data_IF_076611934866
#
_entry.id   IF_076611934866
#
_cell.length_a   1.000
_cell.length_b   1.000
_cell.length_c   1.000
_cell.angle_alpha   90.00
_cell.angle_beta   90.00
_cell.angle_gamma   90.00
#
_symmetry.space_group_name_H-M   'P 1'
#
loop_
_entity.id
_entity.type
_entity.pdbx_description
1 polymer ?
#
# COMPACT_ATOMS: atom_id res chain seq x y z
N UNK A 1 -40.72 -1.47 70.20
CA UNK A 1 -41.58 -2.28 69.23
C UNK A 1 -41.25 -1.74 67.84
N UNK A 2 -40.06 -2.81 67.33
CA UNK A 2 -39.81 -2.93 66.39
C UNK A 2 -39.30 -1.95 65.17
N UNK A 3 -38.29 -1.92 64.71
CA UNK A 3 -37.36 -2.85 63.74
C UNK A 3 -36.76 -2.15 62.91
N UNK A 4 -35.42 -2.77 62.42
CA UNK A 4 -34.94 -2.43 60.81
C UNK A 4 -34.76 -0.89 60.18
N UNK A 5 -34.05 -0.53 59.43
CA UNK A 5 -32.69 -1.63 58.99
C UNK A 5 -31.71 -0.14 58.37
N UNK A 6 -30.26 -0.18 58.37
CA UNK A 6 -29.22 0.78 57.91
C UNK A 6 -29.29 -0.46 56.45
N UNK A 7 -29.44 0.40 55.10
CA UNK A 7 -29.27 0.25 54.20
C UNK A 7 -28.55 0.72 53.03
N UNK A 8 -26.88 0.96 53.40
CA UNK A 8 -26.48 1.64 52.35
C UNK A 8 -26.47 0.92 51.01
N UNK A 9 -26.63 2.23 49.72
CA UNK A 9 -26.63 1.55 48.42
C UNK A 9 -25.47 2.43 48.17
N UNK A 10 -24.26 1.43 47.91
CA UNK A 10 -23.23 1.92 47.15
C UNK A 10 -23.45 2.40 46.10
N UNK A 11 -22.57 3.49 45.92
CA UNK A 11 -22.51 4.01 44.70
C UNK A 11 -21.90 3.55 43.73
N UNK A 12 -22.14 2.44 42.94
CA UNK A 12 -21.01 2.37 41.77
C UNK A 12 -20.42 2.87 40.40
N UNK A 13 -19.77 3.36 40.82
CA UNK A 13 -18.90 4.87 39.99
C UNK A 13 -18.03 3.52 38.90
N UNK A 14 -19.04 2.94 37.86
CA UNK A 14 -18.17 1.91 36.80
C UNK A 14 -17.52 3.01 36.07
N UNK A 15 -16.05 3.11 35.90
CA UNK A 15 -15.44 3.64 34.97
C UNK A 15 -15.21 2.95 34.01
N UNK A 16 -15.72 3.29 32.93
CA UNK A 16 -15.70 3.39 31.74
C UNK A 16 -14.26 3.35 30.86
N UNK A 17 -13.43 2.31 31.08
CA UNK A 17 -11.98 2.77 30.51
C UNK A 17 -11.79 2.23 29.30
N UNK A 18 -12.08 3.94 28.39
CA UNK A 18 -12.15 3.87 27.29
C UNK A 18 -11.12 3.20 26.42
N UNK A 19 -11.03 1.49 26.00
CA UNK A 19 -10.09 1.22 25.10
C UNK A 19 -10.02 2.65 23.68
N UNK A 20 -9.03 3.50 23.93
CA UNK A 20 -8.02 3.75 22.70
C UNK A 20 -7.96 2.66 22.66
N UNK A 21 -8.40 2.29 20.89
CA UNK A 21 -7.60 1.96 19.71
C UNK A 21 -7.26 2.81 18.77
N UNK A 22 -6.02 2.70 19.18
CA UNK A 22 -4.88 4.02 18.80
C UNK A 22 -5.17 3.20 16.58
N UNK A 23 -5.93 3.15 16.03
CA UNK A 23 -6.56 3.25 14.80
C UNK A 23 -5.21 3.85 14.30
N UNK A 24 -3.88 2.94 14.00
CA UNK A 24 -2.63 3.64 13.61
C UNK A 24 -3.30 4.02 11.77
N UNK A 25 -3.50 5.43 11.49
CA UNK A 25 -3.96 5.87 10.07
C UNK A 25 -2.66 5.83 10.05
N UNK A 26 -2.36 4.80 8.66
CA UNK A 26 -1.37 4.66 7.55
C UNK A 26 -1.01 5.72 7.37
N UNK A 27 -0.22 5.94 7.15
CA UNK A 27 0.34 7.89 6.92
C UNK A 27 0.83 7.24 5.55
N UNK A 28 -0.13 8.00 4.72
CA UNK A 28 -0.41 7.75 3.06
C UNK A 28 1.52 7.46 3.15
N UNK A 29 1.88 6.41 2.67
CA UNK A 29 3.02 5.92 2.10
C UNK A 29 3.21 6.77 1.03
N UNK A 30 4.02 8.01 0.99
CA UNK A 30 4.17 8.80 -0.42
C UNK A 30 5.83 8.78 -0.43
N UNK A 31 6.23 8.32 -2.08
CA UNK A 31 7.52 8.35 -2.44
C UNK A 31 7.89 9.70 -3.44
N UNK A 32 9.26 9.98 -3.04
CA UNK A 32 9.55 10.90 -4.67
C UNK A 32 10.31 9.59 -5.04
N UNK A 33 9.92 9.68 -6.37
CA UNK A 33 10.54 8.58 -7.45
C UNK A 33 10.91 9.22 -8.90
N UNK A 34 12.01 8.80 -9.26
CA UNK A 34 12.81 8.77 -10.52
C UNK A 34 11.46 8.60 -11.74
N UNK A 35 10.71 7.92 -11.29
CA UNK A 35 9.24 7.86 -12.59
C UNK A 35 8.48 9.08 -11.43
N UNK A 36 8.05 10.27 -10.91
CA UNK A 36 6.99 10.71 -10.28
C UNK A 36 6.57 10.20 -8.80
N UNK A 37 5.58 10.81 -8.56
CA UNK A 37 5.21 10.85 -7.15
C UNK A 37 4.66 9.27 -7.62
N UNK A 38 4.89 8.53 -5.85
CA UNK A 38 4.51 6.99 -6.04
C UNK A 38 3.38 7.05 -4.35
N UNK A 39 2.45 6.44 -4.39
CA UNK A 39 1.53 6.93 -3.25
C UNK A 39 1.42 5.34 -3.08
N UNK A 40 1.28 4.71 -1.73
CA UNK A 40 0.08 3.74 -1.53
C UNK A 40 -0.94 3.85 -1.07
N UNK A 41 -1.75 3.31 -1.85
CA UNK A 41 -3.20 3.90 -1.92
C UNK A 41 -4.38 2.73 -0.64
N UNK A 42 -4.38 1.11 -1.45
CA UNK A 42 -4.51 0.58 -0.29
C UNK A 42 -4.66 -0.76 -1.09
N UNK A 43 -4.87 -2.07 0.03
CA UNK A 43 -4.30 -3.28 0.08
C UNK A 43 -6.26 -3.84 -0.72
N UNK A 44 -5.78 -4.84 -1.26
CA UNK A 44 -6.75 -6.17 -1.70
C UNK A 44 -6.30 -7.32 -1.85
N UNK A 45 -7.12 -8.03 -1.04
CA UNK A 45 -6.09 -9.30 -0.32
C UNK A 45 -4.74 -9.12 0.31
N UNK A 46 -4.30 -10.09 -0.71
CA UNK A 46 -2.55 -10.07 -0.63
C UNK A 46 -1.60 -9.07 -0.96
N UNK A 47 -2.57 -8.18 -2.41
CA UNK A 47 -1.63 -7.34 -2.76
C UNK A 47 -2.28 -5.57 -2.37
N UNK A 48 -0.68 -5.04 -2.50
CA UNK A 48 -0.80 -3.55 -1.96
C UNK A 48 -1.20 -3.18 -3.70
N UNK A 49 -1.61 -2.14 -3.64
CA UNK A 49 -1.97 -1.08 -4.94
C UNK A 49 -0.96 0.14 -4.30
N UNK A 50 -0.35 0.67 -5.64
CA UNK A 50 0.20 1.56 -5.09
C UNK A 50 -0.04 2.13 -6.98
N UNK A 51 -0.50 3.84 -6.25
CA UNK A 51 -0.75 4.73 -7.74
C UNK A 51 1.27 5.66 -8.19
N UNK A 52 0.93 5.33 -9.22
CA UNK A 52 2.42 6.53 -9.80
C UNK A 52 1.74 7.50 -10.92
N UNK A 53 2.43 8.49 -10.21
CA UNK A 53 1.72 9.74 -11.54
C UNK A 53 3.18 10.75 -11.81
N UNK A 54 3.47 11.01 -13.49
CA UNK A 54 4.04 12.05 -14.08
C UNK A 54 3.17 13.18 -14.54
N UNK A 55 3.67 13.55 -15.64
CA UNK A 55 2.91 14.78 -16.17
C UNK A 55 2.24 13.91 -17.15
N UNK A 56 2.62 13.57 -17.75
CA UNK A 56 2.03 12.33 -19.12
C UNK A 56 1.77 10.75 -18.78
N UNK A 57 1.80 10.61 -17.48
CA UNK A 57 1.38 9.36 -17.33
C UNK A 57 0.49 8.95 -16.04
N UNK A 58 -0.65 8.47 -15.84
CA UNK A 58 -0.95 8.05 -14.66
C UNK A 58 -1.14 6.27 -14.89
N UNK A 59 -0.62 5.10 -13.42
CA UNK A 59 -0.69 3.88 -13.65
C UNK A 59 -0.79 3.66 -12.24
N UNK A 60 -1.16 2.16 -12.13
CA UNK A 60 -1.28 1.59 -10.60
C UNK A 60 -0.04 0.30 -10.44
N UNK A 61 0.36 0.05 -9.99
CA UNK A 61 1.18 -0.78 -9.42
C UNK A 61 0.71 -1.79 -8.59
N UNK A 62 0.64 -3.39 -8.67
CA UNK A 62 -0.29 -4.16 -8.11
C UNK A 62 1.45 -4.87 -7.09
N UNK A 63 1.63 -4.97 -6.04
CA UNK A 63 2.39 -5.49 -5.25
C UNK A 63 2.19 -7.15 -4.86
N UNK A 64 2.26 -7.97 -4.72
CA UNK A 64 1.76 -9.61 -4.21
C UNK A 64 2.78 -9.59 -3.48
N UNK A 65 1.87 -9.81 -2.03
CA UNK A 65 2.11 -10.44 -1.11
C UNK A 65 3.45 -9.07 0.38
N UNK A 66 2.65 -8.01 -0.37
CA UNK A 66 3.37 -6.66 0.08
C UNK A 66 2.07 -6.19 1.06
N UNK A 67 1.15 -6.70 0.83
CA UNK A 67 -0.29 -6.12 1.60
C UNK A 67 -0.24 -6.10 3.19
N UNK A 68 -0.38 -5.61 4.23
CA UNK A 68 -0.57 -5.13 5.43
C UNK A 68 1.43 -5.32 6.12
N UNK A 69 2.35 -5.56 5.09
CA UNK A 69 3.68 -5.68 5.71
C UNK A 69 4.76 -4.14 5.44
N UNK A 70 4.77 -3.58 6.76
CA UNK A 70 5.31 -2.53 6.97
C UNK A 70 6.24 -2.14 7.57
N UNK A 71 7.16 -3.32 7.83
CA UNK A 71 8.35 -3.59 8.29
C UNK A 71 9.04 -5.12 7.91
N UNK A 72 10.56 -4.52 8.00
CA UNK A 72 11.46 -6.39 7.53
C UNK A 72 10.92 -6.49 6.03
N UNK A 73 10.73 -5.48 5.29
CA UNK A 73 10.06 -5.76 4.01
C UNK A 73 11.06 -6.22 3.43
N UNK A 74 11.13 -7.04 2.10
CA UNK A 74 12.30 -7.86 1.45
C UNK A 74 12.02 -7.59 -0.19
N UNK A 75 12.26 -8.45 -1.25
CA UNK A 75 11.66 -8.36 -2.80
C UNK A 75 10.47 -9.25 -2.77
N UNK A 76 9.44 -8.23 -3.95
CA UNK A 76 8.33 -8.60 -4.49
C UNK A 76 7.60 -8.43 -5.60
N UNK A 77 7.18 -9.22 -6.12
CA UNK A 77 6.70 -9.10 -7.98
C UNK A 77 5.44 -8.75 -7.76
N UNK A 78 5.33 -8.04 -8.79
CA UNK A 78 4.42 -7.51 -9.18
C UNK A 78 4.12 -7.24 -10.80
N UNK A 79 3.40 -6.04 -11.23
CA UNK A 79 3.02 -5.62 -12.33
C UNK A 79 2.64 -4.27 -12.29
N UNK A 80 2.79 -3.43 -13.17
CA UNK A 80 1.97 -2.36 -13.68
C UNK A 80 0.96 -2.23 -14.76
N UNK A 81 0.34 -1.46 -14.71
CA UNK A 81 -0.85 -1.19 -15.75
C UNK A 81 -0.95 0.39 -16.20
N UNK A 82 -1.28 0.54 -16.82
CA UNK A 82 -1.89 1.73 -17.61
C UNK A 82 -2.83 2.28 -18.29
N UNK A 83 -3.43 3.12 -18.58
CA UNK A 83 -4.34 3.42 -20.04
C UNK A 83 -3.58 3.03 -21.16
N UNK A 84 -2.66 3.94 -21.43
CA UNK A 84 -1.60 3.57 -22.77
C UNK A 84 -0.54 3.62 -22.28
N UNK A 85 -0.10 2.94 -23.43
CA UNK A 85 2.20 2.78 -22.92
C UNK A 85 2.20 2.62 -24.46
N UNK A 86 3.60 2.55 -24.80
CA UNK A 86 4.57 2.51 -26.19
C UNK A 86 4.44 1.13 -26.78
N UNK A 87 3.87 0.03 -25.60
CA UNK A 87 3.44 -1.58 -26.09
C UNK A 87 2.28 -1.63 -25.36
N UNK A 88 1.12 -2.80 -26.68
CA UNK A 88 0.14 -3.64 -26.16
C UNK A 88 0.81 -5.17 -26.31
N UNK A 89 0.35 -5.42 -24.72
CA UNK A 89 0.37 -6.70 -24.52
C UNK A 89 -0.88 -7.82 -25.04
N UNK A 90 -0.14 -8.99 -25.26
CA UNK A 90 -1.62 -10.24 -26.07
C UNK A 90 -2.40 -10.29 -25.01
N UNK A 91 -2.53 -10.02 -23.59
CA UNK A 91 -3.45 -10.32 -22.15
C UNK A 91 -3.60 -9.32 -21.66
N UNK A 92 -4.57 -9.26 -20.67
CA UNK A 92 -5.20 -8.39 -20.25
C UNK A 92 -4.96 -8.19 -18.47
N UNK A 93 -4.67 -7.03 -18.02
CA UNK A 93 -4.84 -7.07 -16.29
C UNK A 93 -6.02 -5.84 -16.00
N UNK A 94 -6.59 -6.07 -14.48
CA UNK A 94 -7.51 -5.42 -13.83
C UNK A 94 -6.78 -4.02 -13.91
N UNK A 95 -7.66 -2.84 -13.64
CA UNK A 95 -7.38 -1.46 -13.32
C UNK A 95 -7.92 -0.75 -12.32
N UNK A 96 -7.79 -0.02 -11.49
CA UNK A 96 -8.32 0.37 -10.10
C UNK A 96 -10.36 0.45 -10.11
N UNK A 97 -10.24 0.68 -11.78
CA UNK A 97 -12.04 1.32 -11.92
C UNK A 97 -12.84 -0.22 -12.41
N UNK A 98 -12.28 -1.50 -12.12
CA UNK A 98 -12.94 -2.64 -12.77
C UNK A 98 -12.48 -3.02 -14.01
N UNK A 99 -12.48 -2.06 -14.85
CA UNK A 99 -11.90 -2.33 -16.16
C UNK A 99 -10.62 -3.05 -16.72
N UNK A 100 -10.22 -3.55 -17.77
CA UNK A 100 -9.24 -4.38 -17.84
C UNK A 100 -8.41 -3.46 -19.25
N UNK A 101 -6.65 -2.98 -19.23
CA UNK A 101 -6.28 -3.13 -19.64
C UNK A 101 -4.88 -4.26 -20.19
N UNK A 102 -4.28 -3.46 -21.70
CA UNK A 102 -3.86 -4.48 -22.29
C UNK A 102 -2.33 -3.42 -22.33
N UNK A 103 -2.02 -2.53 -21.69
CA UNK A 103 -0.52 -2.11 -21.11
C UNK A 103 -0.24 -2.22 -20.10
N UNK A 104 0.50 -2.88 -19.59
CA UNK A 104 1.17 -3.42 -18.64
C UNK A 104 2.11 -4.03 -18.95
N UNK A 105 3.21 -4.16 -17.64
CA UNK A 105 4.47 -5.30 -17.18
C UNK A 105 4.62 -5.54 -16.06
N UNK A 106 6.06 -6.50 -16.35
CA UNK A 106 6.46 -7.07 -15.39
C UNK A 106 7.00 -5.35 -13.98
N UNK A 107 6.93 -5.55 -12.81
CA UNK A 107 7.93 -5.13 -11.65
C UNK A 107 8.16 -5.75 -10.77
N UNK A 108 9.81 -5.93 -10.62
CA UNK A 108 10.24 -6.26 -9.52
C UNK A 108 10.60 -4.92 -8.73
N UNK A 109 9.95 -5.08 -7.34
CA UNK A 109 10.67 -4.80 -6.37
C UNK A 109 11.79 -4.86 -4.93
N UNK A 110 12.74 -4.06 -4.64
CA UNK A 110 13.53 -4.43 -3.56
C UNK A 110 13.43 -3.42 -2.42
N UNK A 111 12.95 -3.30 -0.94
CA UNK A 111 13.25 -2.15 0.13
C UNK A 111 14.73 -2.46 0.37
N UNK A 112 14.78 -1.11 0.78
CA UNK A 112 16.54 -1.09 1.22
C UNK A 112 16.50 -0.97 2.68
N UNK A 113 15.53 -0.30 3.10
CA UNK A 113 15.54 0.62 4.61
C UNK A 113 15.07 -0.60 5.30
N UNK A 114 15.23 -0.84 6.97
CA UNK A 114 14.26 -1.55 7.43
C UNK A 114 13.63 -0.68 8.39
N UNK A 115 13.79 0.04 8.43
CA UNK A 115 12.52 1.25 9.00
C UNK A 115 11.38 2.14 7.98
N UNK A 116 10.44 2.38 8.80
CA UNK A 116 8.92 2.49 7.84
C UNK A 116 8.91 3.93 8.02
N UNK A 117 8.85 4.63 6.69
CA UNK A 117 8.90 4.46 5.61
C UNK A 117 9.64 4.00 4.87
N UNK A 118 10.22 2.97 3.77
CA UNK A 118 11.23 2.41 3.51
C UNK A 118 11.61 3.04 2.08
N UNK A 119 12.84 3.45 1.76
CA UNK A 119 13.24 3.52 0.34
C UNK A 119 13.34 2.19 -0.38
N UNK A 120 13.50 2.56 -1.37
CA UNK A 120 12.83 0.94 -2.76
C UNK A 120 14.03 1.42 -3.18
N UNK A 121 14.28 0.47 -4.04
CA UNK A 121 14.50 0.47 -5.91
C UNK A 121 13.78 -0.79 -6.57
N UNK A 122 13.15 -0.49 -7.91
CA UNK A 122 12.59 -1.76 -8.74
C UNK A 122 13.05 -1.64 -10.09
N UNK A 123 13.02 -2.72 -10.73
CA UNK A 123 12.97 -3.01 -12.23
C UNK A 123 11.57 -3.35 -12.88
N UNK A 124 11.54 -2.53 -14.24
CA UNK A 124 10.26 -2.78 -14.54
C UNK A 124 10.12 -3.45 -16.29
N UNK A 125 9.53 -3.86 -16.80
CA UNK A 125 9.24 -4.26 -18.25
C UNK A 125 8.67 -4.11 -18.26
N UNK A 126 7.76 -4.36 -20.22
CA UNK A 126 6.77 -4.58 -20.85
C UNK A 126 6.31 -5.87 -21.09
N UNK A 127 5.25 -6.03 -20.42
CA UNK A 127 4.47 -7.14 -21.01
C UNK A 127 5.06 -8.53 -20.34
N UNK A 128 6.09 -9.58 -20.75
CA UNK A 128 6.45 -10.47 -20.72
C UNK A 128 8.21 -10.72 -20.80
N UNK A 129 8.46 -9.78 -21.27
CA UNK A 129 9.86 -9.50 -21.84
C UNK A 129 10.82 -9.03 -20.71
N UNK A 130 12.03 -9.03 -20.77
CA UNK A 130 12.86 -8.75 -19.94
C UNK A 130 12.56 -7.19 -19.07
N UNK A 131 13.66 -7.57 -17.97
CA UNK A 131 13.48 -6.00 -17.25
C UNK A 131 14.35 -5.22 -17.62
N UNK A 132 13.56 -4.05 -17.94
CA UNK A 132 14.45 -2.86 -18.09
C UNK A 132 15.88 -2.38 -17.72
N UNK A 133 17.48 -1.98 -18.12
CA UNK A 133 18.35 -1.89 -17.16
C UNK A 133 18.16 -0.56 -16.68
N UNK A 134 17.37 0.14 -16.73
CA UNK A 134 16.84 1.44 -15.97
C UNK A 134 15.90 1.19 -14.55
N UNK A 135 16.88 1.48 -13.57
CA UNK A 135 16.16 1.64 -12.00
C UNK A 135 15.51 2.83 -12.17
N UNK A 136 14.60 2.11 -11.40
CA UNK A 136 13.67 2.73 -11.00
C UNK A 136 13.69 3.07 -9.66
N UNK A 137 13.55 4.05 -8.46
CA UNK A 137 14.15 4.03 -7.14
C UNK A 137 12.74 5.68 -6.89
N UNK A 138 12.72 4.75 -5.49
CA UNK A 138 11.61 5.80 -4.17
C UNK A 138 12.34 5.92 -3.19
N UNK A 139 12.52 7.16 -2.46
CA UNK A 139 12.47 7.57 -1.73
C UNK A 139 11.29 8.73 -0.59
N UNK A 140 10.76 7.86 0.50
CA UNK A 140 9.81 8.58 1.12
C UNK A 140 10.12 9.96 0.99
N UNK A 141 8.74 10.70 1.23
CA UNK A 141 8.58 11.99 0.92
C UNK A 141 8.66 12.68 2.60
N UNK A 142 9.53 13.75 2.92
CA UNK A 142 9.89 13.97 4.14
C UNK A 142 8.62 14.98 5.07
#
# INVERSE_FOLDING_TARGET
MFGDAMKSISIIFTALLGLAVSTTINADEIWDSTKGKVVYELDIGPTAIWSYRTEDYVGLIHLVGLAGIHTNRGSYEGYWVQNDSIKECLTQRPTQNGETTSHWGRFHIRFIDKDFPSRWEAHWGYCNDELEEATWEGKPTS
#
